data_IF_385934029713
#
_entry.id   IF_385934029713
#
_cell.length_a   1.000
_cell.length_b   1.000
_cell.length_c   1.000
_cell.angle_alpha   90.00
_cell.angle_beta   90.00
_cell.angle_gamma   90.00
#
_symmetry.space_group_name_H-M   'P 1'
#
loop_
_entity.id
_entity.type
_entity.pdbx_description
1 polymer ?
#
# COMPACT_ATOMS: atom_id res chain seq x y z
N UNK A 1 43.91 35.77 -9.47
CA UNK A 1 42.43 36.13 -10.01
C UNK A 1 41.59 34.48 -10.32
N UNK A 2 42.28 34.16 -11.35
CA UNK A 2 41.51 33.05 -11.96
C UNK A 2 41.93 31.51 -11.38
N UNK A 3 42.59 31.42 -10.38
CA UNK A 3 42.79 30.35 -9.49
C UNK A 3 41.51 30.23 -8.53
N UNK A 4 41.24 31.88 -7.84
CA UNK A 4 39.67 31.48 -7.49
C UNK A 4 38.48 31.38 -7.95
N UNK A 5 38.39 31.38 -9.37
CA UNK A 5 37.17 31.39 -10.03
C UNK A 5 37.23 30.25 -10.75
N UNK A 6 38.57 29.55 -10.73
CA UNK A 6 38.75 27.89 -11.08
C UNK A 6 38.38 27.05 -9.91
N UNK A 7 38.46 27.92 -8.72
CA UNK A 7 38.22 26.96 -7.43
C UNK A 7 37.03 27.01 -6.97
N UNK A 8 36.14 28.31 -6.87
CA UNK A 8 34.67 28.29 -6.91
C UNK A 8 33.76 27.65 -8.08
N UNK A 9 34.22 27.45 -9.22
CA UNK A 9 33.68 26.57 -10.31
C UNK A 9 33.39 25.17 -9.90
N UNK A 10 34.72 24.81 -9.21
CA UNK A 10 35.41 23.25 -8.69
C UNK A 10 34.35 22.75 -7.90
N UNK A 11 33.88 23.61 -6.82
CA UNK A 11 33.25 23.75 -5.78
C UNK A 11 31.26 23.90 -5.81
N UNK A 12 31.37 24.46 -7.45
CA UNK A 12 29.78 24.38 -7.61
C UNK A 12 29.66 23.07 -7.84
N UNK A 13 30.46 22.80 -9.07
CA UNK A 13 29.91 21.21 -9.85
C UNK A 13 30.28 19.71 -8.80
N UNK A 14 31.05 20.32 -7.82
CA UNK A 14 30.59 18.82 -6.64
C UNK A 14 29.62 19.27 -6.11
N UNK A 15 29.31 20.68 -5.86
CA UNK A 15 27.38 20.47 -5.11
C UNK A 15 26.74 20.21 -5.80
N UNK A 16 26.48 20.52 -7.03
CA UNK A 16 25.66 20.04 -7.95
C UNK A 16 25.94 18.60 -8.54
N UNK A 17 26.83 17.80 -7.96
CA UNK A 17 27.03 16.44 -8.46
C UNK A 17 26.53 15.81 -6.90
N UNK A 18 26.53 16.26 -5.70
CA UNK A 18 26.23 15.80 -4.46
C UNK A 18 24.69 15.99 -4.72
N UNK A 19 24.16 17.37 -5.35
CA UNK A 19 22.47 17.70 -5.25
C UNK A 19 22.20 15.93 -6.18
N UNK A 20 22.58 16.06 -7.35
CA UNK A 20 22.40 15.14 -8.11
C UNK A 20 22.17 13.62 -7.65
N UNK A 21 23.14 13.54 -6.53
CA UNK A 21 23.15 11.97 -6.02
C UNK A 21 21.90 11.95 -4.55
N UNK A 22 21.62 12.54 -4.52
CA UNK A 22 20.85 12.85 -3.13
C UNK A 22 19.54 12.76 -3.60
N UNK A 23 18.72 13.68 -5.00
CA UNK A 23 17.74 13.58 -5.68
C UNK A 23 17.46 11.69 -6.59
N UNK A 24 18.59 11.05 -6.85
CA UNK A 24 18.47 9.94 -7.38
C UNK A 24 18.02 8.72 -6.11
N UNK A 25 18.99 9.18 -5.12
CA UNK A 25 18.58 8.29 -4.04
C UNK A 25 17.44 8.32 -3.36
N UNK A 26 16.63 9.73 -3.39
CA UNK A 26 15.30 9.95 -3.09
C UNK A 26 14.55 9.23 -4.19
N UNK A 27 14.43 9.37 -5.73
CA UNK A 27 13.91 8.72 -6.33
C UNK A 27 14.17 7.04 -6.28
N UNK A 28 15.25 6.39 -6.04
CA UNK A 28 15.08 5.11 -5.85
C UNK A 28 14.88 4.54 -4.48
N UNK A 29 14.53 5.70 -3.45
CA UNK A 29 13.88 4.54 -2.28
C UNK A 29 12.60 4.62 -2.38
N UNK A 30 12.16 6.16 -3.09
CA UNK A 30 10.23 5.61 -3.30
C UNK A 30 10.01 4.90 -4.55
N UNK A 31 11.00 4.77 -5.50
CA UNK A 31 10.65 3.60 -6.42
C UNK A 31 10.55 2.04 -5.62
N UNK A 32 11.38 1.92 -4.48
CA UNK A 32 11.20 0.80 -3.76
C UNK A 32 10.30 0.97 -3.09
N UNK A 33 9.60 1.74 -2.12
CA UNK A 33 8.57 2.18 -1.29
C UNK A 33 7.47 1.12 -2.42
N UNK A 34 7.46 2.02 -3.63
CA UNK A 34 6.00 1.36 -4.44
C UNK A 34 6.43 -0.17 -4.70
N UNK A 35 7.38 -0.86 -4.95
CA UNK A 35 7.53 -1.68 -5.11
C UNK A 35 7.27 -2.80 -4.40
N UNK A 36 7.67 -2.56 -2.91
CA UNK A 36 6.94 -3.10 -1.91
C UNK A 36 5.28 -3.65 -1.92
N UNK A 37 4.51 -1.77 -2.28
CA UNK A 37 3.45 -1.95 -2.26
C UNK A 37 3.18 -3.34 -3.34
N UNK A 38 3.62 -2.94 -4.39
CA UNK A 38 2.95 -3.84 -5.95
C UNK A 38 3.20 -5.10 -4.97
N UNK A 39 4.96 -5.72 -4.36
CA UNK A 39 4.87 -7.22 -4.10
C UNK A 39 3.66 -7.61 -2.94
N UNK A 40 3.38 -6.53 -2.01
CA UNK A 40 2.36 -7.19 -1.05
C UNK A 40 0.79 -7.09 -1.57
N UNK A 41 0.62 -6.33 -2.76
CA UNK A 41 -0.46 -6.67 -3.35
C UNK A 41 -0.67 -7.88 -4.20
N UNK A 42 0.57 -8.61 -4.80
CA UNK A 42 0.89 -9.69 -5.51
C UNK A 42 0.72 -11.12 -4.75
N UNK A 43 1.00 -10.90 -3.22
CA UNK A 43 0.85 -11.76 -2.57
C UNK A 43 -0.38 -11.90 -2.05
N UNK A 44 -1.26 -10.71 -2.19
CA UNK A 44 -2.90 -10.81 -1.92
C UNK A 44 -3.58 -11.81 -2.69
N UNK A 45 -2.79 -11.72 -3.79
CA UNK A 45 -3.84 -11.89 -4.99
C UNK A 45 -3.48 -13.35 -5.20
N UNK A 46 -2.03 -13.86 -5.16
CA UNK A 46 -1.83 -15.44 -4.37
C UNK A 46 -2.54 -16.19 -3.69
N UNK A 47 -2.64 -15.27 -2.73
CA UNK A 47 -3.43 -15.86 -1.42
C UNK A 47 -4.91 -15.89 -1.70
N UNK A 48 -5.21 -15.04 -2.56
CA UNK A 48 -6.93 -15.00 -2.50
C UNK A 48 -7.12 -16.35 -3.90
N UNK A 49 -6.14 -16.40 -4.43
CA UNK A 49 -6.24 -17.42 -5.76
C UNK A 49 -6.09 -19.13 -4.95
N UNK A 50 -5.37 -19.07 -3.59
CA UNK A 50 -5.58 -20.61 -2.92
C UNK A 50 -7.09 -20.90 -2.54
N UNK A 51 -7.41 -21.86 -2.99
CA UNK A 51 -8.51 -22.89 -2.56
C UNK A 51 -8.81 -22.84 -1.07
N UNK A 52 -8.05 -22.95 -0.06
CA UNK A 52 -7.73 -22.84 1.24
C UNK A 52 -8.14 -22.07 1.96
N UNK A 53 -7.79 -20.39 1.38
CA UNK A 53 -8.19 -19.33 1.33
C UNK A 53 -9.53 -19.04 1.16
N UNK A 54 -10.10 -19.20 -0.14
CA UNK A 54 -10.95 -19.17 -0.62
C UNK A 54 -12.66 -19.90 0.33
N UNK A 55 -11.92 -20.99 0.80
CA UNK A 55 -13.29 -21.79 1.68
C UNK A 55 -13.38 -21.13 2.76
N UNK A 56 -11.89 -20.85 3.76
CA UNK A 56 -11.99 -20.45 4.75
C UNK A 56 -12.39 -18.96 4.85
N UNK A 57 -11.99 -17.81 4.13
CA UNK A 57 -12.23 -16.41 4.62
C UNK A 57 -13.24 -15.83 3.19
N UNK A 58 -13.21 -16.22 2.13
CA UNK A 58 -14.08 -15.49 1.57
C UNK A 58 -15.73 -16.44 1.51
N UNK A 59 -15.85 -17.68 1.80
CA UNK A 59 -16.96 -18.28 1.77
C UNK A 59 -17.20 -18.54 3.94
N UNK A 60 -15.91 -19.13 4.21
CA UNK A 60 -16.31 -19.03 6.00
C UNK A 60 -16.39 -17.57 6.72
N UNK A 61 -15.53 -16.99 6.59
CA UNK A 61 -15.39 -15.40 7.43
C UNK A 61 -16.30 -14.28 6.33
N UNK A 62 -15.74 -14.17 5.49
CA UNK A 62 -16.67 -13.02 5.06
C UNK A 62 -17.77 -13.14 4.56
N UNK A 63 -18.40 -14.58 4.04
CA UNK A 63 -19.70 -14.86 3.78
C UNK A 63 -20.50 -14.91 4.95
N UNK A 64 -20.41 -16.72 5.04
CA UNK A 64 -20.90 -17.28 6.45
C UNK A 64 -20.98 -16.72 7.47
N UNK A 65 -19.81 -16.18 8.09
CA UNK A 65 -20.10 -15.74 9.45
C UNK A 65 -20.58 -14.75 9.84
N UNK A 66 -20.87 -13.77 8.41
CA UNK A 66 -21.62 -12.28 8.40
C UNK A 66 -22.58 -12.28 8.39
N UNK A 67 -23.36 -13.67 7.81
CA UNK A 67 -24.61 -14.02 7.60
C UNK A 67 -25.44 -14.44 8.98
N UNK A 68 -24.60 -15.35 9.38
CA UNK A 68 -24.79 -16.04 10.85
C UNK A 68 -25.03 -14.87 11.75
N UNK A 69 -23.84 -13.77 12.25
CA UNK A 69 -23.86 -12.45 12.76
C UNK A 69 -25.00 -11.31 13.03
N UNK A 70 -25.62 -11.60 11.45
CA UNK A 70 -26.51 -10.57 11.08
C UNK A 70 -28.10 -11.11 11.38
N UNK A 71 -28.22 -12.22 11.17
CA UNK A 71 -29.49 -13.50 11.53
C UNK A 71 -29.47 -13.33 12.66
N UNK A 72 -28.45 -13.09 14.06
CA UNK A 72 -29.07 -12.75 15.53
C UNK A 72 -29.18 -11.79 15.38
N UNK A 73 -28.74 -10.72 14.88
CA UNK A 73 -29.29 -9.40 15.06
C UNK A 73 -31.04 -9.77 14.95
N UNK A 74 -31.20 -9.99 13.87
CA UNK A 74 -32.48 -9.93 13.07
C UNK A 74 -33.63 -10.63 14.28
N UNK A 75 -33.00 -12.03 14.30
CA UNK A 75 -34.11 -12.94 15.34
C UNK A 75 -35.02 -11.91 16.37
N UNK A 76 -36.31 -12.46 16.43
CA UNK A 76 -36.82 -11.96 17.85
C UNK A 76 -36.81 -12.25 19.07
N UNK A 77 -35.69 -12.47 19.37
CA UNK A 77 -34.94 -12.53 20.76
C UNK A 77 -34.30 -11.48 21.52
N UNK A 78 -35.06 -11.14 23.06
CA UNK A 78 -34.35 -9.80 23.10
C UNK A 78 -32.96 -10.48 23.72
N UNK A 79 -31.96 -9.39 22.86
CA UNK A 79 -30.71 -9.50 23.05
C UNK A 79 -30.36 -8.45 23.92
N UNK A 80 -29.37 -8.71 25.22
CA UNK A 80 -28.82 -7.16 25.58
C UNK A 80 -28.09 -6.62 25.15
N UNK A 81 -28.43 -4.77 25.70
CA UNK A 81 -26.82 -4.32 24.83
C UNK A 81 -25.67 -4.55 24.59
N UNK A 82 -25.14 -5.09 25.66
CA UNK A 82 -23.88 -5.73 25.09
C UNK A 82 -23.60 -7.05 24.24
N UNK A 83 -24.53 -7.63 24.45
CA UNK A 83 -24.47 -8.64 23.36
C UNK A 83 -24.67 -8.02 21.89
N UNK A 84 -25.47 -7.05 21.63
CA UNK A 84 -25.57 -6.54 20.37
C UNK A 84 -24.49 -5.80 19.98
N UNK A 85 -23.71 -5.13 21.19
CA UNK A 85 -22.24 -4.09 20.76
C UNK A 85 -21.03 -5.46 20.09
N UNK A 86 -21.49 -6.60 21.07
CA UNK A 86 -20.32 -7.56 20.51
C UNK A 86 -20.42 -8.24 19.10
N UNK A 87 -21.99 -8.05 18.75
CA UNK A 87 -22.49 -8.99 17.30
C UNK A 87 -22.10 -7.75 16.35
N UNK A 88 -22.25 -6.52 16.19
CA UNK A 88 -21.57 -4.90 15.80
C UNK A 88 -20.05 -4.85 15.32
N UNK A 89 -19.15 -5.12 16.58
CA UNK A 89 -18.26 -5.42 16.49
C UNK A 89 -17.56 -6.08 15.95
N UNK A 90 -17.97 -7.76 16.03
CA UNK A 90 -17.27 -8.78 15.42
C UNK A 90 -17.93 -8.57 13.76
N UNK A 91 -19.09 -8.05 13.64
CA UNK A 91 -19.37 -7.62 12.03
C UNK A 91 -18.51 -6.55 11.48
N UNK A 92 -18.23 -5.64 12.25
CA UNK A 92 -17.20 -4.45 11.67
C UNK A 92 -15.89 -4.65 11.51
N UNK A 93 -15.95 -5.71 11.92
CA UNK A 93 -13.91 -6.46 11.88
C UNK A 93 -14.18 -7.39 10.53
N UNK A 94 -15.18 -7.95 10.30
CA UNK A 94 -15.34 -8.84 8.68
C UNK A 94 -15.09 -7.72 7.84
N UNK A 95 -15.89 -6.57 8.13
CA UNK A 95 -15.85 -5.64 6.82
C UNK A 95 -14.41 -4.73 7.14
N UNK A 96 -14.19 -4.81 8.05
CA UNK A 96 -12.32 -4.40 8.26
C UNK A 96 -11.56 -5.01 7.14
N UNK A 97 -11.12 -6.01 7.30
CA UNK A 97 -9.90 -7.31 6.94
C UNK A 97 -10.49 -7.02 5.48
N UNK A 98 -11.64 -7.14 4.97
CA UNK A 98 -12.33 -7.04 3.43
C UNK A 98 -12.06 -5.52 2.83
N UNK A 99 -12.11 -4.35 3.87
CA UNK A 99 -11.78 -2.81 3.10
C UNK A 99 -10.03 -2.95 3.06
N UNK A 100 -9.26 -3.75 4.31
CA UNK A 100 -7.79 -3.69 4.20
C UNK A 100 -7.28 -4.26 2.57
N UNK A 101 -7.89 -5.59 2.82
CA UNK A 101 -7.56 -6.31 1.41
C UNK A 101 -7.71 -5.38 -0.16
N UNK A 102 -9.07 -4.76 0.26
CA UNK A 102 -9.38 -4.17 -1.13
C UNK A 102 -8.37 -2.68 -1.54
N UNK A 103 -8.31 -1.84 -0.40
CA UNK A 103 -7.43 -0.81 -0.56
C UNK A 103 -5.90 -0.96 -1.01
N UNK A 104 -5.01 -2.80 -0.45
CA UNK A 104 -3.64 -3.37 -0.42
C UNK A 104 -4.06 -3.22 -2.02
N UNK A 105 -4.92 -3.43 -2.92
CA UNK A 105 -5.36 -3.82 -4.04
C UNK A 105 -4.93 -2.52 -4.83
N UNK A 106 -5.71 -1.87 -4.73
CA UNK A 106 -6.11 0.16 -5.49
C UNK A 106 -4.91 0.71 -4.86
N UNK A 107 -4.38 0.66 -4.04
CA UNK A 107 -2.83 1.20 -3.75
C UNK A 107 -1.48 0.53 -5.12
N UNK A 108 -1.52 -0.70 -4.91
CA UNK A 108 -0.90 -1.45 -6.13
C UNK A 108 -1.11 -0.71 -7.59
N UNK A 109 -2.21 -0.52 -7.92
CA UNK A 109 -2.42 0.19 -9.38
C UNK A 109 -2.03 1.61 -8.84
N UNK A 110 -1.92 2.78 -7.93
CA UNK A 110 -1.78 3.77 -8.12
C UNK A 110 0.19 3.96 -7.84
N UNK A 111 0.52 2.32 -7.38
CA UNK A 111 1.85 2.76 -7.12
C UNK A 111 2.78 2.56 -8.24
N UNK A 112 1.86 1.36 -9.77
CA UNK A 112 2.53 1.29 -10.78
C UNK A 112 2.41 2.69 -11.47
N UNK A 113 1.50 3.78 -11.70
CA UNK A 113 1.49 4.52 -11.72
C UNK A 113 2.60 6.02 -11.53
N UNK A 114 3.30 6.12 -10.05
CA UNK A 114 3.76 6.02 -9.76
C UNK A 114 5.06 5.92 -9.80
N UNK A 115 5.32 5.11 -9.80
CA UNK A 115 6.83 4.05 -10.21
C UNK A 115 7.24 4.43 -11.82
N UNK A 116 6.21 4.62 -12.71
CA UNK A 116 6.58 4.76 -14.10
C UNK A 116 6.75 6.64 -13.59
N UNK A 117 6.29 7.53 -13.21
CA UNK A 117 6.81 9.07 -13.02
C UNK A 117 7.75 8.97 -12.94
N UNK A 118 8.18 8.33 -11.93
CA UNK A 118 9.43 7.97 -10.99
C UNK A 118 11.27 7.83 -11.88
N UNK A 119 10.52 7.24 -12.85
CA UNK A 119 11.59 6.31 -13.60
C UNK A 119 11.81 7.48 -14.88
N UNK A 120 10.70 7.81 -15.30
CA UNK A 120 11.07 9.44 -16.18
C UNK A 120 11.51 10.42 -15.53
N UNK A 121 11.19 10.68 -13.88
CA UNK A 121 11.92 11.88 -13.60
C UNK A 121 13.50 11.40 -13.34
N UNK A 122 13.88 10.38 -13.24
CA UNK A 122 15.48 9.43 -12.85
C UNK A 122 16.00 9.98 -14.67
N UNK A 123 15.35 9.17 -15.34
CA UNK A 123 16.19 9.69 -16.80
C UNK A 123 16.34 11.03 -16.82
N UNK A 124 15.62 12.46 -16.13
CA UNK A 124 15.27 13.69 -16.46
C UNK A 124 17.01 13.72 -15.37
N UNK A 125 17.04 13.35 -14.43
CA UNK A 125 18.01 13.78 -13.62
C UNK A 125 19.20 13.14 -14.00
N UNK A 126 19.28 12.28 -14.49
CA UNK A 126 20.60 11.58 -14.95
C UNK A 126 20.80 12.38 -16.49
N UNK A 127 20.44 13.05 -16.84
CA UNK A 127 20.64 13.39 -18.26
C UNK A 127 21.30 15.29 -18.40
N UNK A 128 21.03 15.55 -17.02
CA UNK A 128 21.60 16.91 -16.40
C UNK A 128 22.75 16.78 -16.46
#
# INVERSE_FOLDING_TARGET
MSDIQALDSTKTTLEEINLKKEELKEIDESIQHYQDIIKFAKAIKELQADENYKLVFEDGYFTKEAERLTKNLLEPTILKRDQIENIVDMVTAIRNVKTFLHYKLLDASTAEENIEQLQIMRSEVNSR
#
